data_IF_408325706715
#
_entry.id   IF_408325706715
#
_cell.length_a   1.000
_cell.length_b   1.000
_cell.length_c   1.000
_cell.angle_alpha   90.00
_cell.angle_beta   90.00
_cell.angle_gamma   90.00
#
_symmetry.space_group_name_H-M   'P 1'
#
loop_
_entity.id
_entity.type
_entity.pdbx_description
1 polymer ?
#
# COMPACT_ATOMS: atom_id res chain seq x y z
N UNK A 1 -12.79 -46.84 -28.86
CA UNK A 1 -12.84 -48.13 -28.38
C UNK A 1 -11.78 -48.03 -27.03
N UNK A 2 -11.71 -47.56 -26.41
CA UNK A 2 -12.30 -48.04 -24.89
C UNK A 2 -12.26 -46.85 -23.68
N UNK A 3 -13.43 -46.60 -23.13
CA UNK A 3 -13.69 -46.25 -21.88
C UNK A 3 -13.00 -45.37 -20.85
N UNK A 4 -13.78 -44.20 -20.22
CA UNK A 4 -13.31 -43.53 -19.67
C UNK A 4 -12.86 -44.47 -17.83
N UNK A 5 -12.22 -42.75 -16.93
CA UNK A 5 -12.62 -42.94 -15.41
C UNK A 5 -12.80 -41.69 -15.62
N UNK A 6 -14.37 -41.28 -15.13
CA UNK A 6 -14.18 -39.75 -14.61
C UNK A 6 -14.37 -39.70 -13.12
N UNK A 7 -12.54 -39.38 -12.81
CA UNK A 7 -12.72 -39.19 -11.37
C UNK A 7 -13.04 -38.13 -11.19
N UNK A 8 -13.91 -37.32 -10.37
CA UNK A 8 -14.50 -35.56 -10.22
C UNK A 8 -13.83 -35.49 -8.70
N UNK A 9 -12.67 -36.27 -8.41
CA UNK A 9 -12.32 -36.53 -6.92
C UNK A 9 -10.60 -35.79 -7.16
N UNK A 10 -10.04 -36.38 -8.36
CA UNK A 10 -8.80 -35.64 -8.29
C UNK A 10 -8.18 -34.76 -9.16
N UNK A 11 -8.99 -33.75 -10.02
CA UNK A 11 -9.27 -32.67 -10.15
C UNK A 11 -9.26 -31.14 -9.44
N UNK A 12 -9.89 -31.63 -8.17
CA UNK A 12 -9.78 -30.36 -7.10
C UNK A 12 -8.59 -30.79 -6.55
N UNK A 13 -7.93 -31.49 -6.60
CA UNK A 13 -6.81 -31.77 -5.69
C UNK A 13 -5.21 -31.02 -6.12
N UNK A 14 -5.59 -31.53 -7.63
CA UNK A 14 -4.14 -31.53 -8.20
C UNK A 14 -3.96 -29.57 -8.66
N UNK A 15 -5.35 -28.83 -9.35
CA UNK A 15 -5.62 -27.80 -9.47
C UNK A 15 -5.22 -27.07 -8.29
N UNK A 16 -5.17 -27.06 -6.88
CA UNK A 16 -5.26 -26.54 -5.58
C UNK A 16 -3.58 -27.12 -5.28
N UNK A 17 -2.71 -28.00 -6.13
CA UNK A 17 -1.60 -28.13 -5.29
C UNK A 17 -0.77 -27.77 -6.15
N UNK A 18 -0.94 -27.68 -8.01
CA UNK A 18 -0.17 -26.81 -8.53
C UNK A 18 -0.43 -25.32 -8.05
N UNK A 19 -1.32 -24.40 -7.99
CA UNK A 19 -1.91 -23.46 -7.67
C UNK A 19 -1.06 -22.89 -6.72
N UNK A 20 -0.71 -23.94 -5.60
CA UNK A 20 -0.20 -23.70 -3.87
C UNK A 20 1.66 -24.00 -4.52
N UNK A 21 1.45 -24.59 -5.49
CA UNK A 21 3.32 -24.70 -5.88
C UNK A 21 4.02 -23.74 -6.36
N UNK A 22 2.86 -22.99 -7.61
CA UNK A 22 2.81 -21.75 -8.24
C UNK A 22 3.07 -20.32 -7.39
N UNK A 23 2.02 -20.56 -6.40
CA UNK A 23 2.16 -19.84 -4.98
C UNK A 23 3.83 -19.60 -4.21
N UNK A 24 3.95 -20.88 -3.86
CA UNK A 24 5.24 -21.34 -2.92
C UNK A 24 6.87 -21.09 -3.99
N UNK A 25 6.28 -21.28 -5.34
CA UNK A 25 7.32 -20.34 -6.05
C UNK A 25 7.70 -19.18 -6.20
N UNK A 26 6.25 -18.47 -6.45
CA UNK A 26 6.21 -16.95 -6.28
C UNK A 26 6.92 -16.26 -5.22
N UNK A 27 6.68 -17.13 -4.01
CA UNK A 27 6.98 -16.82 -2.79
C UNK A 27 8.69 -16.88 -2.45
N UNK A 28 9.14 -17.62 -3.31
CA UNK A 28 10.55 -17.97 -3.12
C UNK A 28 11.31 -17.10 -4.06
N UNK A 29 10.64 -16.71 -5.06
CA UNK A 29 11.11 -16.02 -5.86
C UNK A 29 11.47 -14.33 -5.42
N UNK A 30 9.97 -13.88 -4.64
CA UNK A 30 9.96 -12.82 -3.97
C UNK A 30 11.44 -12.54 -3.32
N UNK A 31 11.05 -13.89 -2.24
CA UNK A 31 12.08 -13.57 -0.73
C UNK A 31 13.91 -13.69 -1.23
N UNK A 32 13.53 -14.43 -2.72
CA UNK A 32 15.44 -14.38 -2.75
C UNK A 32 15.48 -12.90 -3.54
N UNK A 33 14.07 -12.58 -4.17
CA UNK A 33 14.56 -10.44 -4.53
C UNK A 33 14.57 -9.91 -3.28
N UNK A 34 13.77 -9.96 -2.22
CA UNK A 34 14.63 -9.17 -1.12
C UNK A 34 15.61 -9.48 -1.02
N UNK A 35 16.35 -10.28 -0.84
CA UNK A 35 17.71 -10.75 -0.08
C UNK A 35 18.81 -10.58 -0.59
N UNK A 36 18.62 -10.58 -2.15
CA UNK A 36 20.19 -9.80 -2.56
C UNK A 36 19.82 -8.75 -3.31
N UNK A 37 19.64 -7.25 -3.06
CA UNK A 37 20.00 -6.38 -4.04
C UNK A 37 21.02 -6.21 -4.18
N UNK A 38 21.03 -5.80 -5.62
CA UNK A 38 22.47 -5.34 -5.87
C UNK A 38 23.02 -4.34 -5.47
N UNK A 39 24.08 -4.09 -5.94
CA UNK A 39 24.87 -3.11 -4.93
C UNK A 39 24.50 -1.59 -5.38
N UNK A 40 24.00 -1.39 -6.91
CA UNK A 40 23.71 -0.06 -7.59
C UNK A 40 22.10 -0.08 -6.95
N UNK A 41 21.41 -0.87 -6.89
CA UNK A 41 20.24 -1.12 -6.49
C UNK A 41 19.76 -0.51 -4.76
N UNK A 42 20.72 -0.49 -3.61
CA UNK A 42 20.82 -0.35 -2.78
C UNK A 42 21.27 1.50 -2.80
N UNK A 43 22.14 2.18 -3.86
CA UNK A 43 22.02 3.65 -3.87
C UNK A 43 20.86 3.99 -4.02
N UNK A 44 20.30 3.72 -5.27
CA UNK A 44 18.60 3.97 -5.11
C UNK A 44 17.83 4.11 -4.18
N UNK A 45 17.88 2.78 -3.73
CA UNK A 45 16.60 2.77 -2.36
C UNK A 45 17.12 3.81 -1.40
N UNK A 46 18.62 4.21 -1.26
CA UNK A 46 18.69 5.23 0.43
C UNK A 46 18.40 6.55 -0.54
N UNK A 47 18.57 7.11 -1.89
CA UNK A 47 18.01 8.25 -2.28
C UNK A 47 16.57 8.33 -2.14
N UNK A 48 15.53 7.08 -2.37
CA UNK A 48 14.06 6.72 -2.40
C UNK A 48 13.92 7.21 -0.79
N UNK A 49 14.81 6.51 0.18
CA UNK A 49 14.31 6.89 1.47
C UNK A 49 14.15 7.82 1.63
N UNK A 50 15.47 9.26 1.43
CA UNK A 50 15.52 10.35 1.83
C UNK A 50 14.55 11.45 1.13
N UNK A 51 14.52 11.08 0.11
CA UNK A 51 13.06 11.67 -0.48
C UNK A 51 11.35 11.15 0.48
N UNK A 52 11.25 9.75 0.88
CA UNK A 52 10.28 9.75 1.58
C UNK A 52 9.90 10.08 3.22
N UNK A 53 11.38 10.53 3.49
CA UNK A 53 11.49 11.17 4.89
C UNK A 53 10.62 12.96 4.42
N UNK A 54 10.93 13.24 3.56
CA UNK A 54 10.27 15.23 3.58
C UNK A 54 8.72 14.39 2.87
N UNK A 55 8.81 13.44 2.31
CA UNK A 55 6.90 13.21 1.75
C UNK A 55 6.21 13.08 2.93
N UNK A 56 6.96 12.11 4.53
CA UNK A 56 5.86 12.14 5.46
C UNK A 56 6.33 12.89 6.53
N UNK A 57 7.42 13.49 6.74
CA UNK A 57 7.20 15.29 6.85
C UNK A 57 5.80 15.93 6.86
N UNK A 58 5.98 16.30 5.35
CA UNK A 58 5.42 17.05 4.67
C UNK A 58 3.92 16.70 5.12
N UNK A 59 3.27 15.54 4.62
CA UNK A 59 2.17 14.81 4.49
C UNK A 59 1.49 14.95 6.00
N UNK A 60 2.41 14.56 7.05
CA UNK A 60 1.70 14.87 8.39
C UNK A 60 1.66 16.15 8.88
N UNK A 61 2.48 17.22 8.37
CA UNK A 61 2.97 18.16 8.81
C UNK A 61 1.43 19.16 8.21
N UNK A 62 1.56 18.94 6.69
CA UNK A 62 0.09 19.67 5.74
C UNK A 62 -1.37 19.05 6.53
N UNK A 63 -1.24 18.22 6.16
CA UNK A 63 -2.54 17.36 6.60
C UNK A 63 -2.98 17.20 8.05
N UNK A 64 -2.12 16.74 9.14
CA UNK A 64 -2.36 17.48 10.45
C UNK A 64 -2.79 18.75 10.34
N UNK A 65 -2.40 19.60 9.89
CA UNK A 65 -2.77 21.12 9.86
C UNK A 65 -4.14 21.26 9.36
N UNK A 66 -4.08 20.81 8.63
CA UNK A 66 -5.65 21.08 7.78
C UNK A 66 -6.84 20.07 8.77
N UNK A 67 -6.67 19.22 9.20
CA UNK A 67 -7.28 18.61 10.17
C UNK A 67 -7.73 19.34 11.92
N UNK A 68 -5.94 20.17 11.96
CA UNK A 68 -6.42 20.42 13.36
C UNK A 68 -7.30 21.95 12.98
N UNK A 69 -6.47 22.62 11.88
CA UNK A 69 -7.74 23.71 11.53
C UNK A 69 -9.82 23.50 11.25
N UNK A 70 -10.20 22.45 11.25
CA UNK A 70 -11.11 21.85 11.06
C UNK A 70 -11.58 21.91 12.72
N UNK A 71 -10.80 21.31 13.24
CA UNK A 71 -11.14 21.09 14.75
C UNK A 71 -11.19 21.99 15.46
N UNK A 72 -10.41 22.88 15.25
CA UNK A 72 -10.42 24.30 16.14
C UNK A 72 -11.55 25.08 15.59
N UNK A 73 -11.89 25.50 14.26
CA UNK A 73 -12.98 26.21 13.57
C UNK A 73 -14.39 25.68 13.55
N UNK A 74 -15.10 25.54 14.33
CA UNK A 74 -16.55 24.94 14.57
C UNK A 74 -17.02 25.36 13.10
N UNK A 75 -17.00 26.51 12.64
CA UNK A 75 -17.65 26.91 11.56
C UNK A 75 -17.57 26.51 10.28
N UNK A 76 -15.89 26.33 10.19
CA UNK A 76 -15.84 25.55 8.79
C UNK A 76 -16.09 24.23 8.69
N UNK A 77 -17.13 23.70 9.60
CA UNK A 77 -17.59 22.06 9.39
C UNK A 77 -19.07 22.27 8.42
N UNK A 78 -18.96 22.97 7.58
CA UNK A 78 -19.73 22.67 6.30
C UNK A 78 -20.03 21.50 5.76
N UNK A 79 -21.11 20.78 4.74
CA UNK A 79 -21.10 19.59 3.94
C UNK A 79 -20.04 19.96 2.64
N UNK A 80 -20.26 21.28 2.49
CA UNK A 80 -18.84 20.94 1.53
C UNK A 80 -17.74 21.02 2.13
N UNK A 81 -17.03 21.32 2.91
CA UNK A 81 -15.85 21.28 3.46
C UNK A 81 -15.63 19.94 3.69
N UNK A 82 -16.65 18.75 3.96
CA UNK A 82 -16.23 17.42 4.64
C UNK A 82 -15.46 16.72 3.70
N UNK A 83 -15.48 17.01 2.45
CA UNK A 83 -14.91 16.05 1.30
C UNK A 83 -13.34 16.71 1.59
N UNK A 84 -12.63 18.03 2.24
CA UNK A 84 -11.71 18.68 2.21
C UNK A 84 -10.80 17.88 3.38
N UNK A 85 -11.73 17.55 4.59
CA UNK A 85 -11.69 16.74 6.53
C UNK A 85 -11.53 15.28 5.33
N UNK A 86 -12.41 14.54 5.10
CA UNK A 86 -12.41 13.18 4.40
C UNK A 86 -10.77 13.22 3.50
N UNK A 87 -10.17 14.06 2.39
CA UNK A 87 -9.19 14.17 1.60
C UNK A 87 -7.97 14.30 2.70
N UNK A 88 -7.83 15.44 3.62
CA UNK A 88 -6.52 15.14 4.98
C UNK A 88 -6.72 14.30 5.49
N UNK A 89 -7.57 13.46 6.26
CA UNK A 89 -7.70 12.45 6.95
C UNK A 89 -7.09 11.51 6.61
N UNK A 90 -7.58 11.10 5.18
CA UNK A 90 -7.02 9.65 4.48
C UNK A 90 -5.55 9.93 3.92
N UNK A 91 -5.33 11.25 3.37
CA UNK A 91 -3.68 10.97 3.12
C UNK A 91 -2.92 11.53 4.52
N UNK A 92 -3.14 11.67 5.47
CA UNK A 92 -2.92 11.89 7.02
C UNK A 92 -2.53 10.38 7.25
N UNK A 93 -3.63 9.45 7.10
CA UNK A 93 -3.43 8.11 8.04
C UNK A 93 -2.75 7.06 6.74
N UNK A 94 -2.60 7.55 5.16
CA UNK A 94 -1.77 6.83 4.50
C UNK A 94 -0.38 7.31 4.83
N UNK A 95 0.13 8.51 5.04
CA UNK A 95 0.93 8.85 5.68
C UNK A 95 1.37 8.00 6.42
N UNK A 96 0.64 8.06 7.71
CA UNK A 96 1.50 7.12 8.78
C UNK A 96 1.71 5.77 8.94
N UNK A 97 0.54 5.23 7.83
CA UNK A 97 0.42 3.48 8.00
C UNK A 97 1.31 3.31 6.77
N UNK A 98 1.62 3.86 5.55
CA UNK A 98 2.64 3.20 4.36
C UNK A 98 3.46 4.21 4.66
N UNK A 99 4.17 4.99 4.71
CA UNK A 99 4.95 5.33 4.64
C UNK A 99 6.41 5.38 5.41
N UNK A 100 5.99 4.64 6.42
CA UNK A 100 7.01 4.34 7.92
C UNK A 100 7.32 2.43 7.57
N UNK A 101 6.68 1.87 6.50
CA UNK A 101 6.84 0.51 6.17
C UNK A 101 7.58 0.74 4.71
N UNK A 102 7.17 1.70 3.95
CA UNK A 102 8.19 1.87 2.80
C UNK A 102 9.63 2.22 3.03
N UNK A 103 9.37 3.54 3.98
CA UNK A 103 11.22 3.93 4.77
C UNK A 103 11.58 3.23 5.11
N UNK A 104 11.34 2.16 5.82
CA UNK A 104 12.33 0.73 6.68
C UNK A 104 12.88 0.10 5.80
N UNK A 105 12.06 0.11 4.62
CA UNK A 105 12.31 -1.19 3.72
C UNK A 105 13.38 -0.80 3.15
N UNK A 106 13.62 0.70 2.76
CA UNK A 106 14.57 1.28 1.65
C UNK A 106 15.74 1.16 2.30
N UNK A 107 15.17 2.28 3.30
CA UNK A 107 17.02 2.39 4.18
C UNK A 107 17.57 1.25 4.46
N UNK A 108 16.71 -0.24 4.52
CA UNK A 108 17.24 -1.52 4.65
C UNK A 108 17.78 -2.05 3.24
N UNK A 109 17.60 -1.29 2.19
CA UNK A 109 17.62 -1.84 1.10
C UNK A 109 17.26 -3.87 0.69
N UNK A 110 16.25 -3.94 1.71
CA UNK A 110 15.50 -5.00 1.27
C UNK A 110 14.09 -4.68 2.59
N UNK A 111 12.71 -5.74 1.48
CA UNK A 111 11.72 -5.68 2.61
C UNK A 111 11.65 -6.11 4.16
N UNK A 112 11.46 -5.76 4.85
CA UNK A 112 11.39 -6.07 6.19
C UNK A 112 10.24 -6.91 6.68
N UNK A 113 8.77 -6.43 6.23
CA UNK A 113 7.99 -6.73 6.90
C UNK A 113 7.14 -8.40 5.88
N UNK A 114 7.96 -8.72 5.34
CA UNK A 114 7.46 -10.28 4.58
C UNK A 114 6.34 -9.77 4.18
N UNK A 115 5.68 -10.96 4.08
CA UNK A 115 4.35 -11.03 2.90
C UNK A 115 2.93 -10.13 3.20
N UNK A 116 2.81 -10.55 4.28
CA UNK A 116 1.46 -9.35 4.85
C UNK A 116 1.72 -7.76 4.96
N UNK A 117 3.07 -7.55 5.50
CA UNK A 117 3.55 -6.46 5.50
C UNK A 117 2.98 -5.72 3.97
N UNK A 118 3.88 -6.72 2.96
CA UNK A 118 3.71 -5.98 1.51
C UNK A 118 2.12 -5.66 0.83
N UNK A 119 1.22 -6.58 1.50
CA UNK A 119 -0.14 -6.83 1.12
C UNK A 119 -1.00 -5.92 2.10
N UNK A 120 -0.38 -5.08 3.28
CA UNK A 120 -1.06 -4.17 4.12
C UNK A 120 -0.33 -2.62 3.70
N UNK A 121 0.79 -2.68 3.00
CA UNK A 121 1.21 -1.61 2.63
C UNK A 121 0.97 -1.18 1.59
N UNK A 122 0.00 -1.94 0.14
CA UNK A 122 0.07 -1.86 -0.88
C UNK A 122 -1.86 -1.79 -1.05
N UNK A 123 -2.76 -2.09 -0.15
CA UNK A 123 -4.17 -2.27 1.10
C UNK A 123 -4.18 -0.82 0.93
N UNK A 124 -3.41 0.07 2.06
CA UNK A 124 -3.29 1.52 2.40
C UNK A 124 -3.10 2.24 1.51
N UNK A 125 -1.98 2.28 0.32
CA UNK A 125 -1.72 2.87 -0.55
C UNK A 125 -3.06 2.69 -1.65
N UNK A 126 -3.68 1.70 -2.10
CA UNK A 126 -4.81 1.28 -3.16
C UNK A 126 -5.83 2.35 -2.20
N UNK A 127 -6.27 2.18 -1.24
CA UNK A 127 -7.21 2.48 -0.10
C UNK A 127 -7.38 3.91 -0.28
N UNK A 128 -5.99 4.36 0.08
CA UNK A 128 -5.69 5.84 0.09
C UNK A 128 -6.39 6.42 -1.39
N UNK A 129 -5.38 6.21 -2.41
CA UNK A 129 -5.69 6.45 -4.05
C UNK A 129 -7.31 6.33 -4.37
N UNK A 130 -7.81 5.55 -4.08
CA UNK A 130 -8.93 5.73 -4.78
C UNK A 130 -10.25 6.75 -4.03
N UNK A 131 -9.99 7.13 -2.73
CA UNK A 131 -10.50 7.88 -1.58
C UNK A 131 -10.20 9.34 -1.83
N UNK A 132 -8.72 9.04 -2.28
CA UNK A 132 -8.49 10.88 -3.03
C UNK A 132 -8.98 11.00 -4.29
N UNK A 133 -8.70 10.43 -5.23
CA UNK A 133 -9.82 10.81 -6.46
C UNK A 133 -10.89 10.82 -6.58
N UNK A 134 -11.99 9.97 -5.72
CA UNK A 134 -13.10 10.06 -5.20
C UNK A 134 -13.63 11.56 -4.54
N UNK A 135 -12.89 11.88 -3.81
CA UNK A 135 -12.90 13.21 -2.94
C UNK A 135 -12.70 14.21 -3.65
N UNK A 136 -11.52 14.48 -4.67
CA UNK A 136 -10.93 15.22 -5.73
C UNK A 136 -11.97 15.39 -6.80
N UNK A 137 -12.57 14.25 -7.40
CA UNK A 137 -13.67 14.39 -8.19
C UNK A 137 -15.15 15.05 -7.42
N UNK A 138 -15.44 14.41 -6.14
CA UNK A 138 -16.44 15.31 -5.53
C UNK A 138 -16.26 16.66 -5.55
N UNK A 139 -15.03 17.17 -5.20
CA UNK A 139 -14.85 18.76 -5.10
C UNK A 139 -14.61 19.61 -6.41
N UNK A 140 -14.48 18.82 -7.50
CA UNK A 140 -14.48 19.61 -8.64
C UNK A 140 -15.68 19.67 -9.37
N UNK A 141 -16.94 18.91 -8.86
CA UNK A 141 -18.36 18.78 -9.44
C UNK A 141 -19.34 20.00 -8.15
N UNK A 142 -18.92 20.15 -7.08
CA UNK A 142 -19.39 21.04 -6.34
C UNK A 142 -19.02 22.37 -6.41
#
# INVERSE_FOLDING_TARGET
MSLGFRDTRVTVVSHNYYRTLNYSYVLKSADESWTHPALASCFVLKWIASYLIVVFILGLLTNGFVLYLFFKEKHLRNPTNTHLICLSATDFSAALLGIPLSLSSNFSCRWLFGKYGCYYEGFVAYWAGITDIYLLAAISVN
#
